data_IF_835585264237
#
_entry.id   IF_835585264237
#
_cell.length_a   1.000
_cell.length_b   1.000
_cell.length_c   1.000
_cell.angle_alpha   90.00
_cell.angle_beta   90.00
_cell.angle_gamma   90.00
#
_symmetry.space_group_name_H-M   'P 1'
#
loop_
_entity.id
_entity.type
_entity.pdbx_description
1 polymer ?
#
# COMPACT_ATOMS: atom_id res chain seq x y z
N UNK A 1 12.02 12.93 -22.89
CA UNK A 1 12.25 11.39 -23.56
C UNK A 1 10.59 10.42 -22.44
N UNK A 2 9.66 10.63 -24.01
CA UNK A 2 8.66 9.34 -23.29
C UNK A 2 9.17 8.15 -23.43
N UNK A 3 9.40 7.80 -21.81
CA UNK A 3 9.99 5.85 -21.43
C UNK A 3 8.38 5.17 -21.90
N UNK A 4 8.77 4.79 -22.84
CA UNK A 4 7.43 3.62 -23.30
C UNK A 4 7.90 2.44 -22.68
N UNK A 5 7.09 2.08 -21.42
CA UNK A 5 8.18 1.03 -21.17
C UNK A 5 6.44 -0.13 -21.01
N UNK A 6 6.88 -1.13 -21.23
CA UNK A 6 5.67 -2.69 -21.01
C UNK A 6 6.11 -3.14 -19.83
N UNK A 7 4.84 -3.53 -18.89
CA UNK A 7 4.96 -4.21 -17.84
C UNK A 7 4.66 -5.58 -18.30
N UNK A 8 5.49 -6.47 -17.71
CA UNK A 8 5.29 -8.30 -18.23
C UNK A 8 5.71 -8.87 -16.81
N UNK A 9 5.15 -9.98 -16.94
CA UNK A 9 6.13 -11.05 -15.67
C UNK A 9 7.35 -11.65 -15.63
N UNK A 10 7.79 -11.74 -14.79
CA UNK A 10 9.31 -11.86 -14.50
C UNK A 10 9.61 -13.29 -14.62
N UNK A 11 9.10 -13.82 -14.89
CA UNK A 11 9.73 -15.03 -15.87
C UNK A 11 10.39 -14.67 -17.57
N UNK A 12 10.17 -13.26 -18.55
CA UNK A 12 10.31 -12.93 -19.14
C UNK A 12 11.91 -11.82 -19.07
N UNK A 13 11.58 -11.54 -17.53
CA UNK A 13 13.11 -10.64 -17.17
C UNK A 13 13.86 -11.35 -17.19
N UNK A 14 14.01 -12.26 -16.35
CA UNK A 14 15.08 -13.13 -15.92
C UNK A 14 15.94 -13.76 -17.80
N UNK A 15 15.06 -13.84 -18.51
CA UNK A 15 15.70 -14.30 -19.73
C UNK A 15 16.06 -13.21 -20.79
N UNK A 16 15.15 -11.92 -20.54
CA UNK A 16 15.93 -10.85 -21.40
C UNK A 16 17.39 -10.28 -20.36
N UNK A 17 17.62 -10.66 -19.04
CA UNK A 17 18.70 -9.82 -19.06
C UNK A 17 19.84 -11.26 -19.64
N UNK A 18 19.46 -12.07 -20.08
CA UNK A 18 20.37 -13.11 -20.78
C UNK A 18 20.28 -13.20 -21.86
N UNK A 19 21.01 -12.08 -22.35
CA UNK A 19 21.58 -11.55 -24.14
C UNK A 19 20.51 -12.35 -25.63
N UNK A 20 20.32 -13.73 -25.50
CA UNK A 20 19.70 -14.22 -26.70
C UNK A 20 18.48 -13.81 -26.84
N UNK A 21 17.29 -14.35 -25.75
CA UNK A 21 15.83 -15.18 -26.42
C UNK A 21 15.17 -13.74 -26.50
N UNK A 22 15.58 -12.37 -26.56
CA UNK A 22 14.38 -11.49 -27.22
C UNK A 22 14.67 -11.61 -28.83
N UNK A 23 15.49 -11.51 -29.07
CA UNK A 23 15.52 -11.25 -30.52
C UNK A 23 15.27 -12.03 -30.99
N UNK A 24 14.98 -13.44 -31.09
CA UNK A 24 14.27 -14.71 -31.04
C UNK A 24 12.80 -14.14 -31.31
N UNK A 25 12.47 -14.02 -30.64
CA UNK A 25 10.77 -13.34 -30.88
C UNK A 25 10.33 -12.43 -31.72
N UNK A 26 11.33 -10.72 -31.20
CA UNK A 26 10.81 -9.69 -31.65
C UNK A 26 12.15 -8.88 -32.38
N UNK A 27 12.53 -9.60 -33.63
CA UNK A 27 13.49 -9.11 -33.78
C UNK A 27 13.99 -7.60 -34.65
N UNK A 28 13.05 -7.18 -34.29
CA UNK A 28 12.83 -5.40 -35.10
C UNK A 28 12.17 -4.38 -34.11
N UNK A 29 12.25 -5.16 -32.55
CA UNK A 29 12.44 -4.47 -31.62
C UNK A 29 13.48 -4.51 -30.71
N UNK A 30 14.14 -3.20 -30.63
CA UNK A 30 15.05 -2.75 -29.51
C UNK A 30 14.79 -2.46 -27.98
N UNK A 31 14.89 -3.39 -27.42
CA UNK A 31 15.07 -3.31 -25.54
C UNK A 31 16.65 -2.21 -25.31
N UNK A 32 15.90 -1.71 -24.81
CA UNK A 32 16.83 -0.28 -24.15
C UNK A 32 17.34 -0.65 -22.37
N UNK A 33 15.73 -1.45 -21.49
CA UNK A 33 16.26 -1.29 -20.33
C UNK A 33 15.64 -2.46 -20.01
N UNK A 34 15.86 -2.88 -18.88
CA UNK A 34 14.85 -3.83 -18.27
C UNK A 34 15.10 -3.89 -16.53
N UNK A 35 13.81 -3.22 -16.21
CA UNK A 35 14.18 -3.48 -14.41
C UNK A 35 13.19 -4.29 -14.02
N UNK A 36 13.60 -5.28 -12.87
CA UNK A 36 12.80 -6.24 -12.07
C UNK A 36 12.00 -5.32 -11.29
N UNK A 37 10.61 -5.77 -11.11
CA UNK A 37 9.82 -5.35 -10.01
C UNK A 37 10.23 -5.96 -8.50
N UNK A 38 10.54 -5.41 -7.19
CA UNK A 38 10.75 -5.70 -6.35
C UNK A 38 9.86 -5.26 -5.40
N UNK A 39 9.70 -6.02 -4.27
CA UNK A 39 8.66 -5.92 -2.48
C UNK A 39 9.42 -4.74 -2.04
N UNK A 40 8.99 -3.24 -2.50
CA UNK A 40 10.42 -2.34 -2.04
C UNK A 40 9.09 -1.84 -0.66
N UNK A 41 7.55 -2.59 -0.32
CA UNK A 41 6.85 -1.86 0.79
C UNK A 41 7.46 -1.80 2.01
N UNK A 42 7.90 -2.61 2.48
CA UNK A 42 9.09 -2.63 4.10
C UNK A 42 9.95 -1.34 3.70
N UNK A 43 10.86 -1.46 2.39
CA UNK A 43 11.67 -0.57 2.45
C UNK A 43 11.28 0.98 2.63
N UNK A 44 10.27 1.43 1.59
CA UNK A 44 9.24 2.55 1.72
C UNK A 44 9.05 3.03 3.77
N UNK A 45 8.39 1.75 3.88
CA UNK A 45 8.53 2.36 5.52
C UNK A 45 9.58 2.77 6.50
N UNK A 46 11.13 1.86 6.37
CA UNK A 46 11.83 2.03 6.80
C UNK A 46 12.77 3.23 6.53
N UNK A 47 12.17 3.81 5.50
CA UNK A 47 12.79 5.32 4.24
C UNK A 47 11.80 6.32 5.13
N UNK A 48 10.97 6.26 5.16
CA UNK A 48 9.41 7.06 6.06
C UNK A 48 10.10 7.24 7.72
N UNK A 49 10.48 6.38 8.24
CA UNK A 49 10.99 6.62 9.79
C UNK A 49 12.00 7.06 9.80
N UNK A 50 13.17 6.71 8.77
CA UNK A 50 14.15 7.36 8.57
C UNK A 50 14.24 8.90 8.57
N UNK A 51 13.41 9.45 7.69
CA UNK A 51 13.27 10.77 7.64
C UNK A 51 12.92 11.08 8.61
N UNK A 52 11.47 10.66 9.68
CA UNK A 52 11.03 11.48 10.45
C UNK A 52 12.17 11.47 11.59
N UNK A 53 13.15 10.36 11.98
CA UNK A 53 14.29 10.52 12.93
C UNK A 53 15.00 11.23 12.84
N UNK A 54 15.44 11.68 10.95
CA UNK A 54 16.48 12.68 10.89
C UNK A 54 15.53 14.11 10.34
N UNK A 55 14.71 14.09 10.93
CA UNK A 55 13.84 15.66 10.86
C UNK A 55 14.05 15.98 12.60
N UNK A 56 13.50 14.96 13.97
CA UNK A 56 13.79 15.11 14.89
C UNK A 56 14.77 15.10 15.50
N UNK A 57 15.91 13.96 14.33
CA UNK A 57 17.88 14.85 15.02
C UNK A 57 18.02 16.10 15.09
N UNK A 58 17.64 16.81 13.75
CA UNK A 58 17.65 18.29 13.03
C UNK A 58 17.19 19.19 14.12
N UNK A 59 15.75 18.71 14.19
CA UNK A 59 14.90 19.80 15.56
C UNK A 59 15.71 19.75 16.86
N UNK A 60 16.58 18.48 17.01
CA UNK A 60 16.92 18.35 18.85
C UNK A 60 18.29 19.05 18.75
N UNK A 61 18.87 19.25 17.66
CA UNK A 61 20.46 19.98 17.98
C UNK A 61 20.08 21.15 17.69
N UNK A 62 19.15 21.90 16.66
CA UNK A 62 18.88 23.37 16.31
C UNK A 62 18.67 24.23 17.85
N UNK A 63 17.49 23.06 18.77
CA UNK A 63 17.12 23.59 19.70
C UNK A 63 18.17 24.00 20.69
N UNK A 64 19.23 22.97 20.66
CA UNK A 64 20.56 23.05 21.58
C UNK A 64 21.29 23.64 21.31
N UNK A 65 21.63 23.83 19.79
CA UNK A 65 22.34 25.17 19.61
C UNK A 65 21.92 26.75 20.14
N UNK A 66 20.43 26.45 20.02
CA UNK A 66 19.79 28.13 20.40
C UNK A 66 19.71 28.18 21.78
N UNK A 67 19.18 27.08 22.80
CA UNK A 67 19.07 27.37 24.01
C UNK A 67 20.03 26.83 24.60
N UNK A 68 21.15 26.42 24.41
CA UNK A 68 22.19 25.51 25.12
C UNK A 68 21.81 24.24 25.89
N UNK A 69 20.43 24.26 26.48
CA UNK A 69 19.91 23.31 26.92
C UNK A 69 19.84 21.75 25.93
N UNK A 70 20.05 20.75 26.76
CA UNK A 70 19.81 19.34 26.36
C UNK A 70 18.17 19.05 26.44
N UNK A 71 18.01 18.26 25.72
CA UNK A 71 16.06 18.22 25.46
C UNK A 71 16.00 16.62 26.33
N UNK A 72 15.36 15.92 27.04
CA UNK A 72 15.08 15.17 27.56
C UNK A 72 14.01 14.24 26.80
N UNK A 73 13.85 12.75 26.08
CA UNK A 73 13.13 12.13 25.54
C UNK A 73 12.55 11.11 26.31
N UNK A 74 11.61 10.83 26.43
CA UNK A 74 11.15 9.61 26.55
C UNK A 74 11.58 7.91 25.96
N UNK A 75 12.15 7.07 26.15
CA UNK A 75 11.93 5.99 24.98
C UNK A 75 11.18 5.11 24.76
N UNK A 76 10.24 4.68 26.12
CA UNK A 76 9.54 4.09 26.39
C UNK A 76 8.01 4.79 26.34
N UNK A 77 6.77 3.93 25.80
CA UNK A 77 5.50 4.62 25.13
C UNK A 77 4.68 4.82 26.75
N UNK A 78 5.26 4.00 27.90
CA UNK A 78 4.80 3.82 29.34
C UNK A 78 5.17 5.23 29.82
N UNK A 79 6.44 6.58 29.13
CA UNK A 79 5.81 7.66 29.69
C UNK A 79 4.66 8.72 29.60
N UNK A 80 4.58 8.41 28.49
CA UNK A 80 2.50 8.94 27.93
C UNK A 80 1.52 8.87 28.55
N UNK A 81 1.06 7.88 29.65
CA UNK A 81 0.13 6.85 30.21
C UNK A 81 0.27 7.42 31.45
N UNK A 82 1.30 7.66 31.79
CA UNK A 82 1.97 7.66 33.83
C UNK A 82 2.67 8.69 33.81
N UNK A 83 2.59 9.78 35.08
CA UNK A 83 3.71 10.42 35.45
C UNK A 83 5.14 10.67 36.69
N UNK A 84 5.19 9.21 36.56
CA UNK A 84 5.81 8.57 37.28
C UNK A 84 7.64 8.56 36.75
N UNK A 85 8.50 8.77 37.11
CA UNK A 85 9.64 8.19 36.97
C UNK A 85 9.67 6.52 37.50
N UNK A 86 9.03 5.35 36.81
CA UNK A 86 9.37 4.12 36.88
C UNK A 86 10.39 3.44 36.68
N UNK A 87 10.95 2.72 37.15
CA UNK A 87 12.02 1.56 36.78
C UNK A 87 11.95 1.17 35.78
N UNK A 88 13.11 1.64 34.64
CA UNK A 88 13.25 1.40 33.13
C UNK A 88 12.55 2.59 32.14
N UNK A 89 11.92 3.64 33.28
CA UNK A 89 11.49 4.55 32.20
C UNK A 89 12.66 6.07 31.84
N UNK A 90 13.80 5.48 31.97
CA UNK A 90 14.54 6.93 32.24
C UNK A 90 14.70 7.53 31.23
N UNK A 91 14.93 8.80 31.10
CA UNK A 91 14.70 10.10 30.15
C UNK A 91 16.18 10.15 29.38
N UNK A 92 16.40 9.80 28.37
CA UNK A 92 17.65 10.07 27.59
C UNK A 92 17.71 11.16 26.97
N UNK A 93 19.43 11.45 26.24
CA UNK A 93 19.46 12.71 25.84
C UNK A 93 18.42 12.33 24.10
N UNK A 94 17.78 13.13 23.79
CA UNK A 94 17.04 12.85 22.68
C UNK A 94 17.99 12.95 21.39
N UNK A 95 19.56 14.04 21.23
CA UNK A 95 19.71 13.89 20.61
C UNK A 95 20.71 12.53 20.16
N UNK A 96 20.95 11.73 21.56
CA UNK A 96 21.64 10.47 20.99
C UNK A 96 20.90 9.78 20.98
N UNK A 97 19.15 9.81 21.51
CA UNK A 97 18.62 8.61 20.83
C UNK A 97 17.85 8.71 19.83
N UNK A 98 18.14 9.81 18.93
CA UNK A 98 17.74 9.77 17.91
C UNK A 98 18.70 9.76 16.65
N UNK A 99 19.77 9.58 16.99
CA UNK A 99 21.24 9.92 16.52
C UNK A 99 21.24 8.20 16.15
N UNK A 100 20.85 7.20 17.71
CA UNK A 100 21.13 5.79 17.54
C UNK A 100 19.86 4.80 16.33
N UNK A 101 18.57 5.75 16.89
CA UNK A 101 17.19 5.41 16.32
C UNK A 101 17.46 5.72 14.48
N UNK A 102 18.35 6.61 14.23
CA UNK A 102 18.53 6.52 12.83
C UNK A 102 19.72 5.57 12.32
N UNK A 103 20.77 5.27 12.79
CA UNK A 103 21.70 4.30 12.77
C UNK A 103 21.27 2.88 11.79
N UNK A 104 20.34 2.70 13.46
CA UNK A 104 19.09 1.60 13.78
C UNK A 104 18.27 1.15 12.17
N UNK A 105 17.62 1.92 11.90
CA UNK A 105 16.98 2.29 10.64
C UNK A 105 18.41 2.34 9.26
N UNK A 106 18.93 3.06 9.60
CA UNK A 106 20.02 2.45 7.92
C UNK A 106 20.45 1.52 8.24
N UNK A 107 20.80 0.51 9.23
CA UNK A 107 21.41 -0.64 9.02
C UNK A 107 19.92 -1.44 8.38
N UNK A 108 18.68 -1.67 8.78
CA UNK A 108 17.39 -2.33 8.72
C UNK A 108 17.55 -1.80 7.37
N UNK A 109 17.35 -0.52 6.16
CA UNK A 109 17.36 -0.59 5.03
C UNK A 109 18.47 -1.17 4.52
N UNK A 110 19.49 -1.16 4.71
CA UNK A 110 20.49 -1.83 4.39
C UNK A 110 20.60 -3.33 4.23
N UNK A 111 20.35 -3.96 4.89
CA UNK A 111 19.47 -5.08 5.42
C UNK A 111 18.14 -5.75 4.34
N UNK A 112 17.82 -4.73 4.48
CA UNK A 112 16.34 -5.11 3.25
C UNK A 112 16.49 -4.62 1.91
N UNK A 113 17.74 -4.19 1.88
CA UNK A 113 17.85 -3.36 0.49
C UNK A 113 18.13 -4.89 -0.75
N UNK A 114 19.16 -5.97 0.60
CA UNK A 114 19.91 -6.95 -0.37
C UNK A 114 19.12 -8.09 -0.20
N UNK A 115 18.10 -8.16 0.72
CA UNK A 115 17.05 -9.42 0.59
C UNK A 115 15.89 -9.04 -0.19
N UNK A 116 15.42 -7.71 -0.71
CA UNK A 116 14.61 -7.46 -1.29
C UNK A 116 15.03 -7.99 -2.95
N UNK A 117 16.46 -7.93 -3.57
CA UNK A 117 16.98 -8.45 -4.93
C UNK A 117 17.11 -9.36 -4.82
N UNK A 118 17.07 -10.46 -3.81
CA UNK A 118 16.50 -12.01 -3.70
C UNK A 118 15.47 -12.46 -4.41
N UNK A 119 14.28 -11.38 -3.92
CA UNK A 119 12.99 -11.75 -4.34
C UNK A 119 12.13 -10.72 -5.17
N UNK A 120 12.30 -10.67 -6.86
CA UNK A 120 11.34 -10.27 -7.30
C UNK A 120 9.76 -11.00 -7.51
N UNK A 121 8.91 -9.72 -7.73
CA UNK A 121 7.80 -9.91 -7.64
C UNK A 121 6.96 -10.67 -9.05
N UNK A 122 8.13 -11.14 -10.16
CA UNK A 122 7.39 -11.91 -10.85
C UNK A 122 6.97 -10.96 -11.76
N UNK A 123 7.45 -9.58 -11.96
CA UNK A 123 7.13 -8.43 -12.77
C UNK A 123 8.50 -7.83 -13.35
N UNK A 124 8.49 -7.28 -14.38
CA UNK A 124 9.32 -5.90 -14.72
C UNK A 124 9.02 -5.51 -15.73
N UNK A 125 9.29 -4.40 -15.98
CA UNK A 125 9.61 -2.75 -16.61
C UNK A 125 10.16 -2.96 -17.64
N UNK A 126 9.98 -3.12 -19.07
CA UNK A 126 10.59 -3.11 -20.42
C UNK A 126 10.96 -1.56 -20.98
N UNK A 127 12.09 -1.48 -21.41
CA UNK A 127 11.98 0.06 -21.96
C UNK A 127 12.18 -0.48 -23.12
N UNK A 128 11.72 0.01 -24.30
CA UNK A 128 11.93 0.13 -25.59
C UNK A 128 12.41 1.10 -26.51
N UNK A 129 13.19 1.29 -27.90
CA UNK A 129 13.71 2.46 -28.43
C UNK A 129 12.34 3.66 -28.54
N UNK A 130 11.48 2.84 -29.28
CA UNK A 130 10.66 3.31 -29.64
C UNK A 130 9.24 3.30 -28.82
N UNK A 131 8.41 3.93 -28.78
CA UNK A 131 6.39 3.92 -28.55
C UNK A 131 5.94 2.77 -29.54
N UNK A 132 6.39 2.91 -30.90
CA UNK A 132 6.01 2.16 -31.92
C UNK A 132 6.23 0.79 -31.57
N UNK A 133 7.32 -0.09 -31.10
CA UNK A 133 7.84 -1.35 -30.28
C UNK A 133 6.66 -1.86 -29.66
N UNK A 134 6.68 -1.04 -28.34
CA UNK A 134 6.12 -1.48 -27.42
C UNK A 134 4.55 -1.70 -27.68
N UNK A 135 4.06 -0.40 -28.65
CA UNK A 135 2.92 -0.90 -29.48
C UNK A 135 2.39 -1.91 -29.66
N UNK A 136 3.35 -2.38 -30.57
CA UNK A 136 3.37 -3.32 -31.78
C UNK A 136 3.04 -4.84 -30.78
N UNK A 137 4.26 -5.15 -29.63
CA UNK A 137 4.37 -5.70 -28.61
C UNK A 137 2.78 -5.96 -28.14
N UNK A 138 2.00 -4.93 -27.54
CA UNK A 138 0.79 -4.73 -26.61
C UNK A 138 -0.11 -5.26 -27.73
N UNK A 139 -0.20 -5.15 -29.09
CA UNK A 139 -0.84 -5.10 -30.34
C UNK A 139 -1.22 -6.90 -30.55
N UNK A 140 -0.17 -7.56 -30.33
CA UNK A 140 0.01 -9.11 -30.62
C UNK A 140 -0.26 -9.56 -29.66
N UNK A 141 0.30 -9.84 -28.16
CA UNK A 141 -0.27 -9.59 -26.74
C UNK A 141 -1.70 -9.52 -26.69
N UNK A 142 -2.85 -8.57 -27.36
CA UNK A 142 -4.21 -8.19 -27.24
C UNK A 142 -4.62 -9.13 -28.10
N UNK A 143 -4.29 -9.01 -29.58
CA UNK A 143 -5.04 -9.92 -30.72
C UNK A 143 -4.80 -11.60 -30.28
N UNK A 144 -4.13 -11.94 -29.13
CA UNK A 144 -4.59 -13.57 -28.32
C UNK A 144 -5.37 -13.50 -27.39
N UNK A 145 -5.95 -12.41 -27.21
CA UNK A 145 -6.87 -12.37 -25.64
C UNK A 145 -8.64 -12.05 -25.97
N UNK A 146 -8.93 -13.13 -27.71
CA UNK A 146 -10.41 -13.70 -28.02
C UNK A 146 -10.66 -14.40 -26.64
N UNK A 147 -11.83 -13.62 -26.07
CA UNK A 147 -12.97 -14.42 -25.04
C UNK A 147 -13.82 -14.46 -26.09
N UNK A 148 -14.06 -15.56 -26.45
CA UNK A 148 -16.05 -16.45 -26.12
C UNK A 148 -15.53 -17.03 -27.87
N UNK A 149 -15.50 -17.35 -28.97
CA UNK A 149 -15.04 -18.67 -29.47
C UNK A 149 -13.38 -18.50 -30.27
N UNK A 150 -12.90 -19.73 -30.09
CA UNK A 150 -11.72 -20.07 -30.79
C UNK A 150 -10.23 -18.87 -31.34
N UNK A 151 -9.90 -18.23 -30.48
CA UNK A 151 -8.21 -17.76 -31.12
C UNK A 151 -7.82 -18.46 -30.18
N UNK A 152 -6.88 -19.30 -30.86
CA UNK A 152 -5.63 -19.75 -29.97
C UNK A 152 -4.45 -19.22 -30.52
N UNK A 153 -4.49 -18.04 -30.74
CA UNK A 153 -3.12 -17.55 -30.96
C UNK A 153 -2.07 -17.24 -29.95
N UNK A 154 -1.14 -18.39 -29.82
CA UNK A 154 0.04 -17.62 -29.51
C UNK A 154 0.75 -16.80 -29.85
N UNK A 155 1.21 -15.55 -28.68
CA UNK A 155 1.94 -14.37 -29.18
C UNK A 155 3.21 -15.06 -29.97
N UNK A 156 3.79 -14.31 -31.08
CA UNK A 156 5.03 -14.58 -32.03
C UNK A 156 6.05 -15.53 -31.41
N UNK A 157 5.97 -17.11 -32.04
CA UNK A 157 6.46 -18.17 -31.33
C UNK A 157 8.00 -17.76 -31.58
N UNK A 158 8.68 -17.85 -29.96
CA UNK A 158 9.81 -18.20 -29.80
C UNK A 158 10.33 -19.35 -29.20
N UNK A 159 11.70 -20.15 -29.50
CA UNK A 159 11.90 -21.33 -28.92
C UNK A 159 11.46 -21.68 -27.63
N UNK A 160 11.24 -20.70 -26.61
CA UNK A 160 11.04 -20.77 -25.22
C UNK A 160 9.70 -20.58 -25.00
N UNK A 161 8.76 -20.12 -26.10
CA UNK A 161 7.57 -20.09 -25.73
C UNK A 161 6.64 -21.24 -24.86
N UNK A 162 7.19 -22.48 -25.10
CA UNK A 162 6.38 -23.37 -24.27
C UNK A 162 7.21 -23.55 -22.96
N UNK A 163 7.94 -23.28 -22.68
CA UNK A 163 8.39 -23.85 -21.39
C UNK A 163 8.29 -22.39 -20.53
N UNK A 164 8.00 -20.77 -21.30
CA UNK A 164 7.64 -19.72 -20.71
C UNK A 164 6.38 -19.84 -20.25
N UNK A 165 5.45 -19.92 -20.84
CA UNK A 165 4.05 -20.45 -20.42
C UNK A 165 3.41 -18.60 -20.93
N UNK A 166 3.74 -18.28 -22.29
CA UNK A 166 3.36 -16.96 -23.01
C UNK A 166 1.94 -16.40 -22.65
N UNK A 167 0.83 -17.25 -23.12
CA UNK A 167 -0.17 -16.92 -23.34
C UNK A 167 -0.71 -16.94 -22.20
N UNK A 168 -0.25 -16.88 -21.03
CA UNK A 168 -0.81 -16.18 -19.07
C UNK A 168 -0.39 -14.93 -18.51
N UNK A 169 0.42 -14.47 -19.64
CA UNK A 169 1.00 -13.27 -19.64
C UNK A 169 -0.23 -12.01 -19.66
N UNK A 170 0.25 -11.36 -18.74
CA UNK A 170 -0.41 -10.24 -18.94
C UNK A 170 0.62 -8.74 -19.18
N UNK A 171 0.48 -7.82 -20.48
CA UNK A 171 0.65 -7.03 -21.17
C UNK A 171 0.30 -6.12 -20.94
N UNK A 172 0.91 -4.70 -20.14
CA UNK A 172 0.59 -3.44 -20.53
C UNK A 172 1.20 -2.44 -20.36
N UNK A 173 0.76 -1.45 -21.00
CA UNK A 173 1.58 0.09 -21.24
C UNK A 173 1.97 0.51 -19.62
N UNK A 174 3.20 0.84 -18.98
CA UNK A 174 3.21 1.31 -17.76
C UNK A 174 3.07 2.74 -17.78
N UNK A 175 2.57 2.77 -16.61
CA UNK A 175 2.55 4.65 -16.03
C UNK A 175 3.71 5.26 -15.98
N UNK A 176 3.64 6.24 -15.59
CA UNK A 176 5.11 7.13 -15.64
C UNK A 176 5.34 6.60 -14.30
N UNK A 177 6.44 6.82 -14.03
CA UNK A 177 6.94 6.27 -12.26
C UNK A 177 6.59 7.38 -11.13
N UNK A 178 6.17 8.45 -11.64
CA UNK A 178 5.08 9.31 -10.38
C UNK A 178 4.42 8.70 -10.21
N UNK A 179 3.15 8.12 -11.00
CA UNK A 179 1.82 7.82 -10.94
C UNK A 179 1.91 6.37 -10.62
N UNK A 180 2.71 5.60 -10.43
CA UNK A 180 2.92 4.18 -9.92
C UNK A 180 3.12 4.14 -8.45
N UNK A 181 2.10 3.54 -7.58
CA UNK A 181 1.69 3.17 -5.88
C UNK A 181 2.72 1.97 -5.43
N UNK A 182 4.08 2.35 -5.38
CA UNK A 182 5.01 1.04 -5.23
C UNK A 182 4.45 0.49 -3.99
N UNK A 183 4.20 1.06 -2.96
CA UNK A 183 2.89 0.66 -2.26
C UNK A 183 2.23 -0.49 -2.02
N UNK A 184 1.44 -0.35 -3.26
CA UNK A 184 0.28 -1.07 -3.50
C UNK A 184 0.65 -2.54 -4.22
N UNK A 185 1.62 -2.21 -5.54
CA UNK A 185 2.10 -3.27 -6.07
C UNK A 185 3.08 -4.57 -5.62
N UNK A 186 3.15 -4.72 -3.90
CA UNK A 186 3.18 -6.00 -3.56
C UNK A 186 1.86 -6.63 -2.89
N UNK A 187 0.82 -5.89 -2.70
CA UNK A 187 -0.11 -6.50 -1.94
C UNK A 187 -0.89 -7.04 -3.39
N UNK A 188 -0.73 -8.46 -3.26
CA UNK A 188 -0.85 -9.72 -4.27
C UNK A 188 -1.67 -10.92 -3.23
N UNK A 189 -2.46 -11.41 -3.48
CA UNK A 189 -3.26 -12.57 -2.98
C UNK A 189 -3.72 -12.40 -1.72
N UNK A 190 -3.52 -12.76 -0.93
CA UNK A 190 -4.43 -13.17 0.69
C UNK A 190 -4.12 -11.66 1.41
N UNK A 191 -3.22 -10.89 1.49
CA UNK A 191 -2.87 -9.31 1.91
C UNK A 191 -3.96 -8.66 1.16
N UNK A 192 -4.14 -8.24 -0.45
CA UNK A 192 -5.42 -7.76 -0.68
C UNK A 192 -6.85 -8.70 -0.47
N UNK A 193 -7.30 -9.72 -0.58
CA UNK A 193 -8.23 -9.79 0.56
C UNK A 193 -8.32 -9.21 1.65
N UNK A 194 -7.65 -9.37 2.50
CA UNK A 194 -7.84 -8.80 3.91
C UNK A 194 -7.80 -7.29 4.09
N UNK A 195 -6.92 -6.59 3.38
CA UNK A 195 -7.29 -5.59 2.61
C UNK A 195 -8.61 -4.62 2.96
N UNK A 196 -9.34 -5.81 1.58
CA UNK A 196 -10.88 -5.43 0.78
C UNK A 196 -11.59 -6.30 2.16
N UNK A 197 -11.48 -7.16 2.94
CA UNK A 197 -12.24 -7.46 4.17
C UNK A 197 -12.52 -6.35 5.09
N UNK A 198 -11.17 -5.67 5.27
CA UNK A 198 -10.54 -4.79 6.64
C UNK A 198 -11.58 -3.58 6.02
N UNK A 199 -11.62 -3.26 4.91
CA UNK A 199 -12.05 -1.70 4.22
C UNK A 199 -14.28 -2.26 4.86
N UNK A 200 -14.24 -3.46 3.98
CA UNK A 200 -16.40 -3.76 4.12
C UNK A 200 -16.53 -3.64 5.00
N UNK A 201 -15.16 -4.92 6.42
CA UNK A 201 -15.85 -4.54 7.82
C UNK A 201 -16.10 -3.09 8.44
N UNK A 202 -14.69 -2.46 8.30
CA UNK A 202 -14.89 -0.84 8.81
C UNK A 202 -15.91 -0.23 8.29
N UNK A 203 -16.34 -0.45 7.26
CA UNK A 203 -17.76 0.22 6.75
C UNK A 203 -19.02 0.01 7.32
N UNK A 204 -18.73 -1.39 7.88
CA UNK A 204 -20.38 -2.00 8.31
C UNK A 204 -19.96 -1.58 10.15
N UNK A 205 -18.91 -1.59 10.51
CA UNK A 205 -18.67 -0.94 11.91
C UNK A 205 -19.63 0.22 11.89
N UNK A 206 -18.42 1.00 11.00
CA UNK A 206 -18.95 2.79 11.02
C UNK A 206 -20.58 2.58 10.91
N UNK A 207 -21.39 1.82 9.71
CA UNK A 207 -22.56 2.28 9.30
C UNK A 207 -23.16 1.65 10.69
N UNK A 208 -22.81 0.60 11.45
CA UNK A 208 -23.48 -0.27 12.37
C UNK A 208 -23.20 0.91 13.78
N UNK A 209 -22.50 1.92 14.21
CA UNK A 209 -22.39 2.75 15.07
C UNK A 209 -22.78 3.61 14.69
N UNK A 210 -23.10 4.14 13.49
CA UNK A 210 -24.00 5.17 13.02
C UNK A 210 -25.56 5.22 13.14
N UNK A 211 -25.71 4.05 12.15
CA UNK A 211 -27.35 3.87 12.65
C UNK A 211 -27.99 3.61 14.55
N UNK A 212 -26.85 2.84 14.91
CA UNK A 212 -27.33 2.19 16.19
C UNK A 212 -27.83 3.92 17.49
N UNK A 213 -27.22 4.62 17.24
CA UNK A 213 -27.25 6.04 17.95
C UNK A 213 -28.28 6.83 17.52
N UNK A 214 -29.09 6.99 15.89
CA UNK A 214 -29.86 7.35 15.43
C UNK A 214 -31.29 6.43 15.78
N UNK A 215 -30.78 5.32 15.54
CA UNK A 215 -32.46 4.57 16.46
C UNK A 215 -32.66 4.80 17.46
N UNK A 216 -32.04 4.68 18.59
CA UNK A 216 -31.84 4.43 19.84
C UNK A 216 -32.47 6.33 20.35
N UNK A 217 -32.33 7.41 19.38
CA UNK A 217 -32.63 8.40 19.87
C UNK A 217 -33.58 8.79 19.49
N UNK A 218 -34.18 8.09 18.29
CA UNK A 218 -35.85 8.34 17.86
C UNK A 218 -36.55 7.32 19.07
N UNK A 219 -35.81 6.10 19.38
CA UNK A 219 -37.02 5.61 20.28
C UNK A 219 -36.98 6.23 21.93
N UNK A 220 -35.47 7.53 22.26
CA UNK A 220 -35.91 7.94 23.60
C UNK A 220 -36.88 9.18 23.47
N UNK A 221 -36.68 9.77 22.12
CA UNK A 221 -37.65 10.75 21.74
C UNK A 221 -39.13 10.48 22.04
N UNK A 222 -39.45 9.44 21.33
CA UNK A 222 -40.80 8.68 21.27
C UNK A 222 -40.92 8.33 22.50
N UNK A 223 -39.97 7.65 23.44
CA UNK A 223 -40.86 7.21 24.84
C UNK A 223 -40.61 8.70 25.97
N UNK A 224 -40.14 9.26 25.59
CA UNK A 224 -40.35 10.44 26.74
C UNK A 224 -41.69 11.62 26.10
N UNK A 225 -41.84 11.62 24.42
CA UNK A 225 -42.88 12.10 24.42
C UNK A 225 -44.09 11.38 24.15
N UNK A 226 -44.43 10.44 24.39
CA UNK A 226 -45.69 8.86 24.94
C UNK A 226 -46.07 9.11 26.01
N UNK A 227 -44.74 9.01 26.74
CA UNK A 227 -45.37 9.19 28.85
C UNK A 227 -46.50 9.87 28.73
N UNK A 228 -46.52 11.37 28.63
CA UNK A 228 -47.04 12.44 29.37
C UNK A 228 -48.33 12.64 28.18
N UNK A 229 -48.46 11.41 26.84
CA UNK A 229 -49.97 11.43 26.28
C UNK A 229 -50.67 10.84 27.36
N UNK A 230 -49.90 9.62 27.20
CA UNK A 230 -50.82 8.38 27.69
C UNK A 230 -51.22 8.97 29.19
N UNK A 231 -50.62 9.51 29.95
CA UNK A 231 -50.89 9.85 31.32
C UNK A 231 -52.65 11.05 31.26
N UNK A 232 -52.07 11.72 29.98
CA UNK A 232 -53.40 12.67 29.86
C UNK A 232 -54.47 12.18 29.65
N UNK A 233 -54.46 10.97 28.61
CA UNK A 233 -55.80 10.39 28.40
C UNK A 233 -56.44 9.24 28.83
N UNK A 234 -55.60 9.20 29.60
CA UNK A 234 -56.05 8.28 30.95
C UNK A 234 -56.79 8.91 32.05
N UNK A 235 -56.22 10.20 32.21
CA UNK A 235 -57.04 11.06 33.22
C UNK A 235 -58.27 11.74 32.85
N UNK A 236 -58.10 12.40 31.43
CA UNK A 236 -59.26 12.66 30.66
C UNK A 236 -60.36 11.66 30.83
N UNK A 237 -59.81 10.34 30.24
CA UNK A 237 -61.10 9.31 30.48
C UNK A 237 -61.25 8.93 32.03
N UNK A 238 -61.24 9.10 33.03
CA UNK A 238 -60.80 9.02 34.19
C UNK A 238 -62.26 10.29 34.57
N UNK A 239 -62.07 11.49 33.58
CA UNK A 239 -62.63 12.71 34.39
C UNK A 239 -64.23 12.47 33.76
N UNK A 240 -64.10 11.67 32.49
CA UNK A 240 -65.41 11.62 31.63
C UNK A 240 -66.23 10.76 32.37
N UNK A 241 -65.50 9.46 33.44
CA UNK A 241 -66.46 8.25 33.80
C UNK A 241 -66.93 9.01 35.20
N UNK A 242 -66.46 10.49 35.93
CA UNK A 242 -66.87 11.01 37.39
C UNK A 242 -68.18 12.41 36.93
N UNK A 243 -68.95 12.16 36.06
CA UNK A 243 -69.91 13.15 35.38
C UNK A 243 -70.88 12.48 34.48
#
# INVERSE_FOLDING_TARGET
METSGVFLPGCLSSQLQCGPCNRDAYPTCEVVDVQLCYDVAKLIYLCEERKKAEKSLAYYTNLQERTGQLALVNSKPCGQFCCCEVWGCEREDAITYYMRLYNQLLERIMEEEYQVQDQPLGMAFVTFREKSMATYILKDFRACKCQSLQCKGEPQPSPYSKELHVSTWNVTLAAYPQDICWKNLSVRGLRWWVQWLSINFTLFVVLFFLTTPSIILSTMDKFNVTKPIHALNVSDAGRKRAW
#
